data_IF_173687187739
#
_entry.id   IF_173687187739
#
_cell.length_a   1.000
_cell.length_b   1.000
_cell.length_c   1.000
_cell.angle_alpha   90.00
_cell.angle_beta   90.00
_cell.angle_gamma   90.00
#
_symmetry.space_group_name_H-M   'P 1'
#
loop_
_entity.id
_entity.type
_entity.pdbx_description
1 polymer ?
#
# COMPACT_ATOMS: atom_id res chain seq x y z
N UNK A 1 1.80 -8.08 17.97
CA UNK A 1 2.35 -7.72 16.38
C UNK A 1 3.21 -9.09 16.09
N UNK A 2 2.36 -10.02 15.45
CA UNK A 2 2.98 -11.54 15.00
C UNK A 2 2.41 -10.98 13.51
N UNK A 3 3.19 -11.26 12.39
CA UNK A 3 3.14 -11.73 11.46
C UNK A 3 3.43 -13.04 11.37
N UNK A 4 2.68 -14.11 10.60
CA UNK A 4 2.99 -14.94 10.32
C UNK A 4 4.16 -15.60 9.70
N UNK A 5 5.01 -16.94 9.79
CA UNK A 5 6.55 -17.10 9.41
C UNK A 5 6.15 -17.39 7.73
N UNK A 6 4.20 -17.43 7.34
CA UNK A 6 3.74 -17.54 6.08
C UNK A 6 3.57 -15.64 5.18
N UNK A 7 3.98 -15.24 5.87
CA UNK A 7 3.49 -14.02 5.68
C UNK A 7 5.11 -12.82 5.37
N UNK A 8 6.19 -14.04 5.71
CA UNK A 8 7.49 -12.97 5.42
C UNK A 8 8.20 -13.70 4.11
N UNK A 9 9.13 -13.30 3.61
CA UNK A 9 9.95 -13.61 2.32
C UNK A 9 10.51 -15.38 2.90
N UNK A 10 10.34 -15.88 1.52
CA UNK A 10 10.92 -17.52 1.35
C UNK A 10 11.05 -17.63 -0.18
N UNK A 11 12.26 -18.57 -0.18
CA UNK A 11 12.59 -18.56 -1.89
C UNK A 11 11.68 -19.35 -2.74
N UNK A 12 10.29 -19.39 -2.41
CA UNK A 12 9.00 -20.22 -3.22
C UNK A 12 8.77 -19.18 -3.70
N UNK A 13 9.03 -17.50 -3.36
CA UNK A 13 8.21 -16.70 -3.97
C UNK A 13 9.03 -15.99 -5.07
N UNK A 14 8.74 -15.71 -6.35
CA UNK A 14 8.75 -15.33 -7.44
C UNK A 14 8.79 -13.60 -7.40
N UNK A 15 9.84 -13.23 -8.41
CA UNK A 15 9.55 -11.34 -8.57
C UNK A 15 7.88 -11.23 -8.97
N UNK A 16 7.31 -12.08 -9.94
CA UNK A 16 6.26 -11.91 -9.96
C UNK A 16 4.90 -11.85 -9.05
N UNK A 17 5.08 -12.72 -7.70
CA UNK A 17 4.04 -12.84 -7.00
C UNK A 17 4.44 -11.54 -5.80
N UNK A 18 5.46 -11.00 -5.97
CA UNK A 18 5.97 -10.01 -5.18
C UNK A 18 5.42 -8.25 -6.02
N UNK A 19 5.14 -8.22 -7.25
CA UNK A 19 4.74 -6.58 -8.23
C UNK A 19 3.14 -7.63 -7.55
N UNK A 20 2.88 -8.36 -7.68
CA UNK A 20 1.32 -8.95 -7.50
C UNK A 20 0.59 -8.46 -6.45
N UNK A 21 1.84 -8.69 -5.23
CA UNK A 21 1.22 -8.15 -3.50
C UNK A 21 1.22 -6.58 -3.98
N UNK A 22 2.12 -6.04 -4.50
CA UNK A 22 2.35 -4.62 -4.51
C UNK A 22 1.18 -3.74 -4.84
N UNK A 23 0.69 -4.69 -6.08
CA UNK A 23 -0.25 -4.22 -6.78
C UNK A 23 -1.64 -3.89 -6.00
N UNK A 24 -2.17 -5.15 -5.31
CA UNK A 24 -2.68 -5.74 -4.45
C UNK A 24 -2.92 -4.68 -3.47
N UNK A 25 -1.77 -4.37 -2.79
CA UNK A 25 -1.59 -3.47 -1.23
C UNK A 25 -1.71 -1.93 -1.73
N UNK A 26 -1.62 -1.27 -3.50
CA UNK A 26 -2.23 -0.10 -3.77
C UNK A 26 -3.51 -0.13 -4.07
N UNK A 27 -4.10 -1.06 -4.49
CA UNK A 27 -5.92 -1.51 -4.24
C UNK A 27 -6.52 -1.18 -3.01
N UNK A 28 -5.77 -2.26 -2.04
CA UNK A 28 -5.57 -1.79 -0.61
C UNK A 28 -4.97 -2.10 0.46
N UNK A 29 -4.83 -0.61 0.69
CA UNK A 29 -3.77 -0.40 1.70
C UNK A 29 -3.99 -0.68 3.16
N UNK A 30 -3.17 -1.46 3.52
CA UNK A 30 -3.13 -2.01 4.86
C UNK A 30 -2.51 -1.68 5.94
N UNK A 31 -3.25 -1.06 6.54
CA UNK A 31 -3.33 0.07 7.96
C UNK A 31 -2.80 -1.13 9.55
N UNK A 32 -2.53 -2.19 9.36
CA UNK A 32 -2.36 -2.97 10.41
C UNK A 32 -1.16 -2.62 10.68
N UNK A 33 -0.39 -2.81 9.96
CA UNK A 33 1.09 -2.03 9.77
C UNK A 33 1.80 -1.04 8.96
N UNK A 34 1.42 0.09 9.16
CA UNK A 34 1.41 1.46 8.78
C UNK A 34 3.00 1.93 8.55
N UNK A 35 3.45 1.45 7.24
CA UNK A 35 5.29 2.61 6.99
C UNK A 35 4.57 4.00 7.51
N UNK A 36 4.21 4.93 6.51
CA UNK A 36 3.48 5.86 6.77
C UNK A 36 2.42 6.09 7.72
N UNK A 37 2.82 6.50 9.24
CA UNK A 37 1.58 6.68 9.97
C UNK A 37 0.69 8.11 9.63
N UNK A 38 0.45 8.94 9.34
CA UNK A 38 0.06 10.06 9.13
C UNK A 38 -0.67 9.87 7.23
N UNK A 39 -0.28 8.68 6.64
CA UNK A 39 -1.38 8.20 5.69
C UNK A 39 -2.21 6.97 6.17
N UNK A 40 -1.79 6.44 6.97
CA UNK A 40 -2.83 5.53 7.94
C UNK A 40 -3.85 6.37 8.52
N UNK A 41 -3.33 7.26 9.14
CA UNK A 41 -4.27 8.11 9.91
C UNK A 41 -5.48 9.07 9.22
N UNK A 42 -4.78 9.58 7.62
CA UNK A 42 -5.63 10.38 6.72
C UNK A 42 -6.56 9.58 6.25
N UNK A 43 -6.12 7.93 6.30
CA UNK A 43 -6.69 6.86 5.19
C UNK A 43 -8.23 6.26 5.61
N UNK A 44 -7.98 6.26 7.15
CA UNK A 44 -8.96 6.22 8.48
C UNK A 44 -10.18 6.98 8.50
N UNK A 45 -9.54 8.40 8.49
CA UNK A 45 -10.03 9.58 9.38
C UNK A 45 -10.42 10.68 8.29
N UNK A 46 -10.03 10.70 7.14
CA UNK A 46 -10.50 11.39 5.82
C UNK A 46 -10.21 10.42 4.12
N UNK A 47 -10.93 9.61 3.97
CA UNK A 47 -10.42 9.04 2.88
C UNK A 47 -10.84 10.13 1.98
N UNK A 48 -11.37 11.01 1.60
CA UNK A 48 -11.88 12.01 0.69
C UNK A 48 -10.39 12.73 0.17
N UNK A 49 -9.71 12.75 1.46
CA UNK A 49 -8.41 13.82 1.17
C UNK A 49 -7.28 12.86 0.62
N UNK A 50 -7.44 11.80 1.70
CA UNK A 50 -6.39 10.78 0.90
C UNK A 50 -6.31 10.54 -0.78
N UNK A 51 -7.76 10.30 -0.83
CA UNK A 51 -8.05 9.67 -2.71
C UNK A 51 -7.86 10.93 -3.24
N UNK A 52 -7.56 11.90 -3.01
CA UNK A 52 -7.21 13.23 -3.84
C UNK A 52 -5.82 13.11 -3.74
N UNK A 53 -4.93 12.87 -3.33
CA UNK A 53 -3.60 12.98 -2.65
C UNK A 53 -3.08 11.97 -3.68
N UNK A 54 -3.84 10.48 -3.48
CA UNK A 54 -3.41 9.83 -4.38
C UNK A 54 -3.33 10.01 -5.99
N UNK A 55 -4.80 10.47 -6.09
CA UNK A 55 -4.72 11.26 -7.64
C UNK A 55 -3.70 12.27 -7.63
N UNK A 56 -3.62 12.91 -7.49
CA UNK A 56 -2.37 14.17 -7.23
C UNK A 56 -1.22 13.09 -7.86
N UNK A 57 -0.81 12.32 -6.99
CA UNK A 57 -0.02 11.47 -7.44
C UNK A 57 0.45 10.68 -9.07
N UNK A 58 -0.87 10.15 -9.18
CA UNK A 58 -1.01 9.58 -10.53
C UNK A 58 -1.15 10.79 -11.46
N UNK A 59 -1.61 12.15 -11.12
CA UNK A 59 -1.56 12.63 -12.35
C UNK A 59 0.11 13.51 -12.46
N UNK A 60 1.16 13.94 -11.45
CA UNK A 60 2.28 13.80 -11.53
C UNK A 60 3.14 12.98 -11.97
N UNK A 61 2.44 11.79 -11.88
CA UNK A 61 4.13 10.46 -12.35
C UNK A 61 3.34 10.30 -14.23
N UNK A 62 2.19 11.12 -14.65
CA UNK A 62 1.49 11.35 -16.47
C UNK A 62 1.92 12.24 -16.51
N UNK A 63 2.59 13.19 -16.06
CA UNK A 63 2.77 14.57 -16.58
C UNK A 63 1.81 15.13 -17.01
N UNK A 64 1.08 15.29 -16.40
CA UNK A 64 -0.49 16.20 -16.37
C UNK A 64 -0.52 17.39 -15.01
#
# INVERSE_FOLDING_TARGET
GYETSAERWSPVQSIEKILLSVVSLLAEPNEASPANVDAAKMFRENREKFDETAKRSVRKTLGL
#
